data_IF_638788955903
#
_entry.id   IF_638788955903
#
_cell.length_a   1.000
_cell.length_b   1.000
_cell.length_c   1.000
_cell.angle_alpha   90.00
_cell.angle_beta   90.00
_cell.angle_gamma   90.00
#
_symmetry.space_group_name_H-M   'P 1'
#
loop_
_entity.id
_entity.type
_entity.pdbx_description
1 polymer ?
#
# COMPACT_ATOMS: atom_id res chain seq x y z
N UNK A 1 -11.64 4.33 7.20
CA UNK A 1 -10.50 4.71 6.00
C UNK A 1 -11.29 5.78 4.78
N UNK A 2 -10.00 6.95 4.28
CA UNK A 2 -10.55 7.59 3.85
C UNK A 2 -11.16 7.15 2.29
N UNK A 3 -12.12 8.75 1.83
CA UNK A 3 -12.92 8.47 0.40
C UNK A 3 -11.88 8.35 -0.04
N UNK A 4 -10.51 8.42 -0.64
CA UNK A 4 -10.29 8.43 -1.35
C UNK A 4 -8.78 7.54 -1.68
N UNK A 5 -9.12 6.77 -0.30
CA UNK A 5 -8.11 5.07 0.00
C UNK A 5 -9.34 3.93 -0.77
N UNK A 6 -10.49 4.36 -0.80
CA UNK A 6 -11.39 3.65 -0.80
C UNK A 6 -11.54 3.73 -2.75
N UNK A 7 -11.57 5.17 -3.29
CA UNK A 7 -11.78 5.02 -4.18
C UNK A 7 -10.28 4.35 -5.06
N UNK A 8 -9.20 4.19 -4.39
CA UNK A 8 -7.83 4.02 -4.98
C UNK A 8 -8.27 2.35 -4.39
N UNK A 9 -8.56 2.01 -4.04
CA UNK A 9 -8.86 0.50 -4.08
C UNK A 9 -9.71 -0.07 -4.87
N UNK A 10 -10.72 0.03 -5.11
CA UNK A 10 -11.64 0.23 -6.01
C UNK A 10 -10.95 0.26 -7.82
N UNK A 11 -10.12 1.17 -7.89
CA UNK A 11 -9.47 1.71 -8.98
C UNK A 11 -8.53 0.11 -9.65
N UNK A 12 -7.49 0.04 -7.87
CA UNK A 12 -6.81 -1.46 -8.05
C UNK A 12 -8.18 -2.80 -8.65
N UNK A 13 -8.90 -2.74 -7.52
CA UNK A 13 -10.30 -3.98 -7.82
C UNK A 13 -10.18 -4.10 -9.46
N UNK A 14 -11.10 -3.20 -10.04
CA UNK A 14 -11.44 -3.06 -11.40
C UNK A 14 -10.30 -2.82 -12.33
N UNK A 15 -8.83 -3.05 -11.85
CA UNK A 15 -7.64 -2.52 -13.03
C UNK A 15 -7.96 -1.38 -13.68
N UNK A 16 -8.27 -0.17 -13.03
CA UNK A 16 -8.94 1.22 -13.76
C UNK A 16 -7.78 2.18 -13.31
N UNK A 17 -7.11 3.13 -14.31
CA UNK A 17 -6.52 3.80 -14.07
C UNK A 17 -7.01 4.80 -13.22
N UNK A 18 -6.42 5.32 -12.27
CA UNK A 18 -7.22 6.73 -11.45
C UNK A 18 -5.87 7.47 -11.38
N UNK A 19 -6.38 8.89 -11.17
CA UNK A 19 -5.60 9.94 -10.68
C UNK A 19 -6.34 11.38 -10.23
N UNK A 20 -6.17 11.59 -8.52
CA UNK A 20 -6.90 12.01 -7.79
C UNK A 20 -6.66 12.78 -6.79
N UNK A 21 -6.38 14.18 -6.54
CA UNK A 21 -5.35 14.85 -5.78
C UNK A 21 -3.89 14.10 -5.79
N UNK A 22 -3.06 13.62 -4.42
CA UNK A 22 -2.08 13.63 -4.58
C UNK A 22 -1.66 11.73 -4.63
N UNK A 23 -2.89 11.06 -5.23
CA UNK A 23 -3.17 9.52 -5.23
C UNK A 23 -3.24 8.95 -6.51
N UNK A 24 -2.36 8.13 -7.31
CA UNK A 24 -3.03 7.70 -8.54
C UNK A 24 -2.42 6.55 -8.44
N UNK A 25 -3.25 5.60 -9.08
CA UNK A 25 -3.22 4.04 -9.63
C UNK A 25 -3.28 3.92 -10.93
N UNK A 26 -1.92 3.24 -11.77
CA UNK A 26 -1.56 3.22 -13.03
C UNK A 26 -1.43 1.53 -13.46
N UNK A 27 -2.56 0.66 -14.20
CA UNK A 27 -2.39 -0.34 -14.46
C UNK A 27 -1.35 -0.83 -15.79
N UNK A 28 -0.97 -1.69 -15.31
CA UNK A 28 -0.08 -2.17 -16.43
C UNK A 28 -0.59 -3.75 -17.04
N UNK A 29 0.26 -4.35 -17.24
CA UNK A 29 -0.54 -5.64 -18.30
C UNK A 29 -0.34 -6.85 -16.76
N UNK A 30 1.32 -6.45 -16.29
CA UNK A 30 1.67 -7.55 -15.21
C UNK A 30 1.27 -6.85 -13.84
N UNK A 31 1.11 -5.50 -13.98
CA UNK A 31 1.64 -5.13 -12.30
C UNK A 31 0.51 -3.72 -12.01
N UNK A 32 0.30 -3.13 -10.94
CA UNK A 32 -0.89 -1.49 -10.55
C UNK A 32 0.19 -1.59 -10.17
N UNK A 33 0.83 0.04 -10.30
CA UNK A 33 1.25 0.91 -9.15
C UNK A 33 0.66 1.77 -8.83
N UNK A 34 1.05 2.19 -7.37
CA UNK A 34 0.35 3.13 -6.71
C UNK A 34 1.47 4.26 -6.26
N UNK A 35 0.68 5.73 -6.29
CA UNK A 35 2.00 6.76 -6.09
C UNK A 35 1.03 7.57 -5.07
N UNK A 36 2.05 7.85 -4.40
CA UNK A 36 1.44 9.26 -3.64
C UNK A 36 2.36 10.41 -3.98
N UNK A 37 2.13 11.31 -4.12
CA UNK A 37 2.40 12.77 -4.64
C UNK A 37 3.71 12.47 -5.59
N UNK A 38 3.81 11.43 -6.56
CA UNK A 38 4.05 10.95 -7.68
C UNK A 38 5.25 9.95 -7.57
N UNK A 39 5.57 9.45 -5.73
CA UNK A 39 5.99 8.15 -5.52
C UNK A 39 5.76 7.07 -5.29
N UNK A 40 6.21 6.05 -5.82
CA UNK A 40 5.50 4.91 -5.49
C UNK A 40 5.56 4.21 -4.16
N UNK A 41 4.50 4.05 -3.61
CA UNK A 41 4.13 3.32 -2.20
C UNK A 41 3.57 2.19 -2.61
N UNK A 42 3.06 1.36 -3.69
CA UNK A 42 2.47 0.21 -3.81
C UNK A 42 2.59 -0.53 -5.08
N UNK A 43 2.94 -1.48 -4.86
CA UNK A 43 2.51 -2.51 -6.01
C UNK A 43 1.72 -3.90 -6.18
N UNK A 44 1.07 -4.31 -7.26
CA UNK A 44 0.12 -5.51 -6.93
C UNK A 44 0.16 -6.21 -7.96
N UNK A 45 0.72 -6.94 -7.90
CA UNK A 45 1.04 -8.25 -9.40
C UNK A 45 -0.21 -9.04 -9.44
N UNK A 46 -1.05 -8.79 -10.93
CA UNK A 46 -1.89 -9.15 -11.81
C UNK A 46 -2.08 -10.11 -11.91
N UNK A 47 -1.21 -11.26 -11.44
CA UNK A 47 -1.46 -12.54 -11.85
C UNK A 47 -1.27 -13.35 -10.03
N UNK A 48 -0.80 -13.01 -9.51
CA UNK A 48 -0.85 -13.28 -8.10
C UNK A 48 -1.57 -12.36 -6.71
N UNK A 49 -1.86 -11.81 -7.36
CA UNK A 49 -2.33 -10.12 -6.53
C UNK A 49 -1.72 -9.83 -5.43
N UNK A 50 -0.32 -10.34 -5.33
CA UNK A 50 0.71 -9.78 -4.65
C UNK A 50 1.00 -8.14 -3.61
N UNK A 51 1.26 -7.99 -2.91
CA UNK A 51 0.97 -6.14 -2.38
C UNK A 51 2.67 -6.52 -2.23
N UNK A 52 3.62 -5.23 -2.88
CA UNK A 52 4.52 -4.84 -2.37
C UNK A 52 4.23 -3.49 -2.11
N UNK A 53 5.19 -2.98 -0.86
CA UNK A 53 4.54 -1.55 -0.27
C UNK A 53 5.77 -0.93 -0.27
N UNK A 54 5.80 0.23 -0.33
CA UNK A 54 7.40 1.16 -0.09
C UNK A 54 6.71 2.68 0.21
N UNK A 55 8.12 3.43 0.79
CA UNK A 55 7.41 4.38 1.23
C UNK A 55 7.35 5.53 0.78
N UNK A 56 7.95 5.49 -0.40
CA UNK A 56 7.89 6.44 -1.36
C UNK A 56 9.31 7.70 -0.96
N UNK A 57 9.95 7.06 -0.30
CA UNK A 57 11.00 8.45 0.40
C UNK A 57 10.63 8.86 1.92
N UNK A 58 9.01 8.61 1.67
CA UNK A 58 8.85 9.68 3.25
C UNK A 58 8.12 9.15 4.04
N UNK A 59 8.40 8.66 5.07
CA UNK A 59 7.84 7.70 6.24
C UNK A 59 6.49 8.72 6.69
N UNK A 60 5.38 9.24 6.53
CA UNK A 60 4.88 10.08 6.72
C UNK A 60 3.21 9.61 7.66
N UNK A 61 2.41 10.04 7.68
CA UNK A 61 1.10 10.20 8.31
C UNK A 61 0.18 9.37 7.07
N UNK A 62 0.01 9.83 6.15
CA UNK A 62 -0.47 9.95 4.77
C UNK A 62 0.16 8.71 4.11
N UNK A 63 1.45 8.44 4.14
CA UNK A 63 1.84 7.47 3.38
C UNK A 63 1.59 5.97 4.27
N UNK A 64 1.65 6.00 5.45
CA UNK A 64 1.41 4.79 6.48
C UNK A 64 -0.22 4.64 6.11
N UNK A 65 -1.07 5.63 6.53
CA UNK A 65 -2.99 5.50 6.13
C UNK A 65 -3.05 4.57 4.84
N UNK A 66 -2.46 5.51 3.44
CA UNK A 66 -2.45 4.43 2.27
C UNK A 66 -2.19 3.24 2.00
N UNK A 67 -0.89 2.66 2.98
CA UNK A 67 -0.12 1.54 2.98
C UNK A 67 -1.28 0.70 3.80
N UNK A 68 -1.28 0.73 4.74
CA UNK A 68 -3.00 0.46 5.78
C UNK A 68 -4.22 0.23 5.35
N UNK A 69 -4.41 0.97 3.93
CA UNK A 69 -5.69 0.85 3.03
C UNK A 69 -5.46 -0.36 2.17
N UNK A 70 -4.12 -0.58 1.46
CA UNK A 70 -3.74 -1.51 0.51
C UNK A 70 -4.22 -2.40 1.19
N UNK A 71 -3.47 -2.55 2.39
CA UNK A 71 -3.06 -4.21 3.19
C UNK A 71 -4.65 -4.56 3.79
N UNK A 72 -5.70 -4.05 4.01
CA UNK A 72 -7.01 -4.34 4.34
C UNK A 72 -7.65 -4.64 3.06
N UNK A 73 -7.25 -4.66 1.87
CA UNK A 73 -7.40 -5.41 0.84
C UNK A 73 -6.93 -5.95 0.23
N UNK A 74 -5.61 -5.81 0.11
CA UNK A 74 -4.73 -7.37 -0.49
C UNK A 74 -4.03 -8.67 0.34
N UNK A 75 -3.43 -7.70 1.71
CA UNK A 75 -2.98 -8.82 2.15
C UNK A 75 -3.98 -8.49 3.80
N UNK A 76 -4.93 -8.92 3.91
CA UNK A 76 -5.95 -8.70 5.45
C UNK A 76 -4.89 -9.32 6.45
N UNK A 77 -4.71 -8.52 7.43
CA UNK A 77 -4.14 -9.29 9.25
C UNK A 77 -2.76 -8.30 8.74
N UNK A 78 -2.42 -8.12 8.16
CA UNK A 78 -1.37 -7.24 7.56
C UNK A 78 -1.29 -5.64 8.26
N UNK A 79 -0.52 -4.97 8.86
CA UNK A 79 -0.84 -3.34 8.73
C UNK A 79 0.49 -2.86 9.67
N UNK A 80 0.82 -1.66 8.61
CA UNK A 80 1.85 -0.73 9.15
C UNK A 80 1.78 -0.06 10.77
N UNK A 81 3.04 0.09 11.38
CA UNK A 81 2.23 1.04 12.30
C UNK A 81 4.10 1.76 13.12
N UNK A 82 3.58 2.36 13.59
CA UNK A 82 5.20 3.78 13.83
C UNK A 82 4.92 3.05 15.64
N UNK A 83 6.75 2.95 16.12
CA UNK A 83 6.81 3.40 17.34
C UNK A 83 8.28 3.42 17.21
N UNK A 84 8.97 4.44 18.67
CA UNK A 84 10.20 5.39 18.74
C UNK A 84 10.39 5.18 17.48
N UNK A 85 9.79 6.21 16.54
CA UNK A 85 10.40 6.60 15.16
C UNK A 85 10.54 5.70 14.01
N UNK A 86 10.41 4.56 14.04
CA UNK A 86 10.24 3.49 13.25
C UNK A 86 9.09 2.94 12.91
N UNK A 87 9.07 2.62 11.58
CA UNK A 87 8.12 1.22 11.13
C UNK A 87 8.19 0.14 11.38
N UNK A 88 7.05 -0.11 11.67
CA UNK A 88 7.45 -1.91 11.34
C UNK A 88 6.09 -2.39 10.81
N UNK A 89 5.76 -3.53 10.36
CA UNK A 89 4.65 -4.17 9.96
C UNK A 89 4.59 -5.08 10.55
N UNK A 90 3.15 -5.76 10.99
CA UNK A 90 2.98 -6.70 11.79
C UNK A 90 1.68 -7.77 11.10
N UNK A 91 1.73 -8.92 11.53
CA UNK A 91 0.78 -10.17 11.44
C UNK A 91 0.38 -10.27 12.37
N UNK A 92 -1.44 -9.97 12.32
CA UNK A 92 -2.19 -10.16 13.13
C UNK A 92 -2.69 -11.68 13.60
N UNK A 93 -2.38 -12.33 12.74
CA UNK A 93 -2.81 -14.10 12.48
C UNK A 93 -1.14 -14.62 13.45
N UNK A 94 -0.34 -14.41 13.53
CA UNK A 94 0.88 -14.82 13.77
C UNK A 94 1.09 -14.25 14.98
N UNK A 95 0.97 -12.59 15.35
CA UNK A 95 2.01 -11.80 16.39
C UNK A 95 2.89 -11.47 15.89
N UNK A 96 3.32 -11.82 14.46
CA UNK A 96 4.62 -11.83 14.26
C UNK A 96 5.07 -10.41 13.75
N UNK A 97 6.44 -9.38 14.47
CA UNK A 97 6.26 -8.20 14.10
C UNK A 97 7.61 -7.83 13.52
N UNK A 98 7.59 -7.29 12.10
CA UNK A 98 9.24 -7.17 11.36
C UNK A 98 9.56 -5.90 10.98
N UNK A 99 10.50 -5.22 11.05
CA UNK A 99 10.87 -3.93 11.10
C UNK A 99 10.45 -3.82 9.27
N UNK A 100 9.67 -2.64 8.78
CA UNK A 100 9.61 -2.17 7.64
C UNK A 100 10.27 -1.78 6.56
N UNK A 101 10.79 -2.48 5.46
CA UNK A 101 11.50 -2.32 4.84
C UNK A 101 11.01 -2.11 3.00
N UNK A 102 11.12 -0.84 2.79
CA UNK A 102 10.65 -0.32 1.56
C UNK A 102 10.81 -1.80 0.31
N UNK A 103 9.82 -1.94 -0.17
CA UNK A 103 9.76 -3.12 -1.44
C UNK A 103 9.52 -3.73 -0.73
N UNK A 104 9.34 -4.13 0.37
CA UNK A 104 9.42 -5.90 1.01
C UNK A 104 7.66 -6.18 0.42
N UNK A 105 7.22 -7.75 0.26
CA UNK A 105 6.35 -8.22 0.16
C UNK A 105 5.67 -8.64 1.30
N UNK A 106 4.42 -8.52 1.15
CA UNK A 106 3.40 -8.74 2.26
C UNK A 106 2.22 -9.48 2.19
#
# INVERSE_FOLDING_TARGET
MRQIERDMNRAIRYRQNMSKQNTSVRCYREEIEVRLHGNLIGTVDTASNQLRIFDGGWQTVTTKSRLNALMDEFAPCMGVFQKNWEWFVSDRLTGQVVPFVSGMTV
#
